data_IF_145359405616
#
_entry.id   IF_145359405616
#
_cell.length_a   1.000
_cell.length_b   1.000
_cell.length_c   1.000
_cell.angle_alpha   90.00
_cell.angle_beta   90.00
_cell.angle_gamma   90.00
#
_symmetry.space_group_name_H-M   'P 1'
#
loop_
_entity.id
_entity.type
_entity.pdbx_description
1 polymer ?
#
# COMPACT_ATOMS: atom_id res chain seq x y z
N UNK A 1 -19.33 7.96 10.61
CA UNK A 1 -20.63 7.76 11.67
C UNK A 1 -21.55 6.38 11.04
N UNK A 2 -22.20 5.95 9.87
CA UNK A 2 -23.08 4.81 9.26
C UNK A 2 -22.14 3.80 9.52
N UNK A 3 -20.94 3.45 9.17
CA UNK A 3 -19.84 2.68 9.35
C UNK A 3 -20.12 1.87 11.18
N UNK A 4 -19.66 3.08 12.01
CA UNK A 4 -19.28 2.49 12.78
C UNK A 4 -20.75 2.19 13.51
N UNK A 5 -21.85 2.80 13.26
CA UNK A 5 -23.28 2.16 13.41
C UNK A 5 -23.27 0.91 13.05
N UNK A 6 -22.83 0.13 12.55
CA UNK A 6 -22.69 -0.70 11.81
C UNK A 6 -23.47 -1.08 10.19
N UNK A 7 -23.26 -0.39 9.44
CA UNK A 7 -24.22 0.32 8.28
C UNK A 7 -22.57 0.75 7.11
N UNK A 8 -22.09 -0.22 6.80
CA UNK A 8 -21.02 -0.31 5.73
C UNK A 8 -21.16 -0.22 4.33
N UNK A 9 -22.46 -0.79 4.32
CA UNK A 9 -22.72 -0.11 3.01
C UNK A 9 -23.09 1.27 2.54
N UNK A 10 -24.19 1.56 3.65
CA UNK A 10 -24.64 3.33 3.73
C UNK A 10 -23.51 3.82 3.71
N UNK A 11 -22.18 3.32 4.35
CA UNK A 11 -20.97 4.64 4.19
C UNK A 11 -20.33 4.62 3.43
N UNK A 12 -20.45 3.08 2.35
CA UNK A 12 -19.82 3.49 1.12
C UNK A 12 -20.08 3.92 -0.06
N UNK A 13 -21.99 4.24 -0.03
CA UNK A 13 -22.78 4.85 -0.69
C UNK A 13 -22.52 6.54 -0.71
N UNK A 14 -22.64 6.81 0.44
CA UNK A 14 -22.06 8.32 0.70
C UNK A 14 -20.84 8.71 0.20
N UNK A 15 -19.23 7.62 0.69
CA UNK A 15 -18.41 8.36 -0.01
C UNK A 15 -18.37 7.98 -1.20
N UNK A 16 -19.08 7.39 -2.18
CA UNK A 16 -19.09 7.10 -3.75
C UNK A 16 -19.54 8.70 -4.25
N UNK A 17 -20.84 8.76 -3.42
CA UNK A 17 -21.73 9.82 -3.65
C UNK A 17 -21.11 11.34 -3.74
N UNK A 18 -20.47 11.21 -2.47
CA UNK A 18 -19.39 12.53 -2.40
C UNK A 18 -18.33 13.00 -3.37
N UNK A 19 -17.63 11.68 -3.77
CA UNK A 19 -16.55 11.43 -4.61
C UNK A 19 -17.21 11.98 -6.08
N UNK A 20 -18.38 11.85 -6.38
CA UNK A 20 -19.09 11.93 -7.83
C UNK A 20 -19.80 13.31 -7.71
N UNK A 21 -20.39 13.56 -6.63
CA UNK A 21 -21.02 15.16 -6.50
C UNK A 21 -20.30 16.39 -6.78
N UNK A 22 -19.51 16.30 -5.86
CA UNK A 22 -17.80 17.35 -5.74
C UNK A 22 -16.86 16.94 -6.97
N UNK A 23 -17.05 16.39 -8.07
CA UNK A 23 -16.48 15.90 -9.14
C UNK A 23 -14.82 15.50 -8.52
N UNK A 24 -14.86 15.36 -7.59
CA UNK A 24 -13.47 15.14 -6.54
C UNK A 24 -12.94 13.68 -7.49
N UNK A 25 -13.49 13.31 -8.00
CA UNK A 25 -13.22 11.48 -9.03
C UNK A 25 -12.34 12.12 -10.09
N UNK A 26 -12.72 12.50 -10.72
CA UNK A 26 -11.99 13.34 -11.66
C UNK A 26 -10.16 14.31 -11.87
N UNK A 27 -10.70 14.53 -10.43
CA UNK A 27 -9.43 15.75 -9.74
C UNK A 27 -8.54 14.75 -9.45
N UNK A 28 -9.07 13.28 -8.57
CA UNK A 28 -8.07 12.39 -7.97
C UNK A 28 -7.99 12.12 -9.05
N UNK A 29 -8.07 11.26 -10.00
CA UNK A 29 -7.57 10.95 -11.16
C UNK A 29 -6.11 11.97 -11.94
N UNK A 30 -6.76 13.04 -11.71
CA UNK A 30 -6.04 13.35 -12.96
C UNK A 30 -4.67 14.23 -12.03
N UNK A 31 -4.87 14.76 -10.74
CA UNK A 31 -3.84 15.21 -9.72
C UNK A 31 -3.24 14.22 -9.50
N UNK A 32 -3.84 13.16 -8.91
CA UNK A 32 -2.87 12.10 -7.81
C UNK A 32 -2.48 10.94 -8.57
N UNK A 33 -2.86 10.63 -10.33
CA UNK A 33 -2.36 9.52 -10.75
C UNK A 33 -0.94 9.88 -11.14
N UNK A 34 -0.71 8.57 -11.24
CA UNK A 34 0.94 8.65 -11.57
C UNK A 34 1.08 7.40 -12.11
N UNK A 35 2.29 7.33 -13.21
CA UNK A 35 2.86 6.33 -14.05
C UNK A 35 3.77 5.66 -13.49
N UNK A 36 3.74 4.41 -13.05
CA UNK A 36 4.84 3.65 -13.02
C UNK A 36 5.49 2.95 -14.33
N UNK A 37 6.55 3.05 -15.26
CA UNK A 37 7.06 2.59 -16.13
C UNK A 37 7.44 1.03 -15.82
N UNK A 38 6.65 0.26 -16.99
CA UNK A 38 7.26 -1.50 -17.49
C UNK A 38 8.57 -1.79 -16.91
N UNK A 39 8.79 -3.07 -16.77
CA UNK A 39 10.19 -2.99 -15.69
C UNK A 39 10.23 -2.81 -14.61
N UNK A 40 9.71 -1.19 -13.82
CA UNK A 40 9.77 -1.20 -12.52
C UNK A 40 10.47 -2.45 -11.70
N UNK A 41 10.92 -2.66 -10.77
CA UNK A 41 11.14 -3.28 -9.66
C UNK A 41 10.33 -3.22 -8.00
N UNK A 42 9.68 -3.97 -7.34
CA UNK A 42 9.06 -4.15 -6.58
C UNK A 42 9.23 -5.15 -5.76
N UNK A 43 9.69 -5.15 -4.10
CA UNK A 43 10.19 -6.04 -3.53
C UNK A 43 8.61 -6.60 -2.72
N UNK A 44 8.52 -7.80 -2.12
CA UNK A 44 7.64 -7.87 -0.68
C UNK A 44 8.61 -9.32 -0.05
N UNK A 45 8.75 -9.13 1.14
CA UNK A 45 9.19 -9.78 2.14
C UNK A 45 7.86 -10.48 2.95
N UNK A 46 8.45 -11.47 3.52
CA UNK A 46 7.55 -12.04 4.88
C UNK A 46 8.20 -12.76 5.51
N UNK A 47 7.86 -12.38 6.63
CA UNK A 47 8.65 -13.15 8.17
C UNK A 47 8.46 -14.04 8.25
N UNK A 48 9.16 -15.02 7.91
CA UNK A 48 9.12 -16.92 8.59
C UNK A 48 8.91 -17.04 9.99
N UNK A 49 7.62 -17.27 10.16
CA UNK A 49 6.96 -17.66 11.37
C UNK A 49 8.08 -19.12 11.71
N UNK A 50 8.50 -18.71 13.25
CA UNK A 50 9.11 -20.19 13.49
C UNK A 50 7.98 -21.41 14.06
N UNK A 51 8.28 -22.79 14.03
CA UNK A 51 7.33 -23.44 14.47
C UNK A 51 6.49 -23.31 15.26
N UNK A 52 6.74 -22.75 16.81
CA UNK A 52 5.41 -22.36 17.63
C UNK A 52 4.58 -21.85 17.45
N UNK A 53 4.23 -21.58 16.60
CA UNK A 53 2.99 -20.74 16.19
C UNK A 53 2.05 -22.04 15.69
N UNK A 54 1.44 -23.52 16.30
CA UNK A 54 0.41 -23.84 15.68
C UNK A 54 -0.77 -23.23 15.05
N UNK A 55 -0.55 -22.62 13.86
CA UNK A 55 -1.83 -22.42 13.47
C UNK A 55 -2.26 -22.64 12.24
N UNK A 56 -1.41 -22.91 11.05
CA UNK A 56 -1.32 -23.17 9.57
C UNK A 56 -0.51 -24.07 9.11
N UNK A 57 -1.27 -25.25 9.09
CA UNK A 57 -0.85 -26.85 8.79
C UNK A 57 -0.58 -26.96 7.29
N UNK A 58 -0.73 -25.48 6.41
CA UNK A 58 -0.75 -25.34 4.84
C UNK A 58 0.19 -24.33 4.65
N UNK A 59 0.80 -23.39 5.69
CA UNK A 59 2.22 -22.77 5.58
C UNK A 59 3.47 -23.29 6.07
N UNK A 60 3.98 -24.08 4.88
CA UNK A 60 5.21 -24.76 4.53
C UNK A 60 6.15 -23.77 4.88
N UNK A 61 7.47 -24.02 6.06
CA UNK A 61 8.25 -23.39 5.73
C UNK A 61 9.32 -23.08 5.00
N UNK A 62 9.25 -24.26 3.90
CA UNK A 62 9.60 -23.74 2.39
C UNK A 62 8.89 -23.28 1.23
N UNK A 63 8.92 -21.56 1.19
CA UNK A 63 8.37 -20.79 0.94
C UNK A 63 9.17 -21.16 -0.52
N UNK A 64 8.72 -21.78 -1.81
CA UNK A 64 9.69 -21.77 -3.35
C UNK A 64 9.03 -21.19 -4.64
N UNK A 65 7.88 -21.12 -4.48
CA UNK A 65 7.05 -20.41 -5.30
C UNK A 65 6.41 -18.89 -4.76
N UNK A 66 6.87 -18.02 -6.06
CA UNK A 66 6.71 -16.82 -5.82
C UNK A 66 5.40 -16.06 -5.56
N UNK A 67 4.56 -16.78 -6.22
CA UNK A 67 2.89 -16.99 -5.42
C UNK A 67 2.57 -16.97 -3.96
N UNK A 68 3.28 -17.60 -3.32
CA UNK A 68 3.50 -17.77 -1.46
C UNK A 68 3.17 -16.48 -1.17
N UNK A 69 4.12 -15.40 -1.99
CA UNK A 69 4.77 -14.15 -1.65
C UNK A 69 3.71 -12.88 -2.08
N UNK A 70 2.94 -13.95 -3.21
CA UNK A 70 2.00 -12.31 -3.58
C UNK A 70 0.75 -12.17 -2.83
N UNK A 71 -0.29 -12.18 -3.18
CA UNK A 71 -1.79 -11.81 -2.31
C UNK A 71 -1.80 -12.61 -1.75
N UNK A 72 -2.72 -13.15 -0.29
CA UNK A 72 -3.46 -14.64 -0.13
C UNK A 72 -4.02 -15.48 -0.82
N UNK A 73 -3.86 -16.14 -1.15
CA UNK A 73 -4.76 -17.29 -1.42
C UNK A 73 -6.42 -17.30 -1.13
N UNK A 74 -7.60 -17.40 -2.15
CA UNK A 74 -8.62 -17.40 -1.85
C UNK A 74 -8.95 -17.98 -0.77
N UNK A 75 -9.02 -19.22 -0.80
CA UNK A 75 -9.29 -20.36 0.58
C UNK A 75 -8.75 -19.98 1.60
N UNK A 76 -7.71 -18.90 1.29
CA UNK A 76 -7.16 -18.63 2.69
C UNK A 76 -7.75 -17.52 3.12
N UNK A 77 -9.42 -16.33 3.04
CA UNK A 77 -9.49 -15.39 3.12
C UNK A 77 -9.96 -15.34 4.76
N UNK A 78 -10.40 -16.03 5.26
CA UNK A 78 -10.15 -16.46 6.95
C UNK A 78 -9.62 -15.59 7.46
N UNK A 79 -8.58 -16.07 7.15
CA UNK A 79 -6.78 -15.73 7.90
C UNK A 79 -6.66 -13.91 7.69
N UNK A 80 -6.65 -13.91 6.42
CA UNK A 80 -6.89 -12.08 6.07
C UNK A 80 -7.48 -10.98 6.40
N UNK A 81 -6.34 -10.43 7.94
CA UNK A 81 -6.46 -9.58 8.61
C UNK A 81 -7.14 -8.20 7.82
N UNK A 82 -7.57 -7.21 8.87
CA UNK A 82 -7.94 -5.58 8.22
C UNK A 82 -6.75 -5.30 8.49
N UNK A 83 -6.54 -4.35 6.88
CA UNK A 83 -4.92 -3.40 6.81
C UNK A 83 -5.45 -2.25 6.56
N UNK A 84 -4.51 -1.31 6.38
CA UNK A 84 -4.80 -0.28 5.97
C UNK A 84 -5.93 0.15 4.79
N UNK A 85 -5.41 -0.17 3.90
CA UNK A 85 -6.66 -0.61 2.21
C UNK A 85 -7.43 -1.45 2.24
N UNK A 86 -7.05 -2.56 2.65
CA UNK A 86 -7.95 -3.82 2.76
C UNK A 86 -8.91 -4.37 4.05
N UNK A 87 -10.31 -4.81 3.71
CA UNK A 87 -11.12 -5.17 4.69
C UNK A 87 -10.90 -6.52 4.89
N UNK A 88 -10.87 -6.90 5.85
CA UNK A 88 -11.03 -8.60 6.86
C UNK A 88 -11.20 -9.39 5.82
N UNK A 89 -10.94 -10.52 5.12
CA UNK A 89 -11.14 -11.43 4.23
C UNK A 89 -10.98 -11.43 2.66
N UNK A 90 -10.61 -9.84 2.74
CA UNK A 90 -10.34 -9.67 1.01
C UNK A 90 -8.92 -9.34 0.95
N UNK A 91 -8.86 -9.87 0.00
CA UNK A 91 -7.46 -10.18 -0.23
C UNK A 91 -6.91 -8.74 -1.08
N UNK A 92 -5.09 -8.60 -0.68
CA UNK A 92 -4.88 -6.97 -2.07
C UNK A 92 -3.27 -7.89 -1.88
N UNK A 93 -2.82 -7.25 -2.60
CA UNK A 93 -1.39 -7.35 -3.41
C UNK A 93 -0.81 -6.35 -2.65
N UNK A 94 -0.07 -6.30 -1.16
CA UNK A 94 1.16 -5.22 -1.02
C UNK A 94 2.49 -5.17 -1.34
N UNK A 95 3.26 -4.52 -2.23
CA UNK A 95 4.62 -4.21 -2.30
C UNK A 95 4.98 -3.15 -2.00
N UNK A 96 6.47 -2.91 -2.21
CA UNK A 96 7.37 -1.73 -1.94
C UNK A 96 8.19 -1.48 -3.29
N UNK A 97 8.61 -0.04 -2.97
CA UNK A 97 9.39 0.38 -4.32
C UNK A 97 10.92 -0.25 -4.07
N UNK A 98 10.86 -0.72 -2.94
CA UNK A 98 12.89 -0.84 -2.31
C UNK A 98 12.67 -2.00 -1.60
N UNK A 99 13.82 -2.79 -1.32
CA UNK A 99 13.81 -3.63 -0.10
C UNK A 99 13.97 -3.45 1.21
N UNK A 100 14.17 -2.06 1.41
CA UNK A 100 14.72 -1.59 2.79
C UNK A 100 13.36 -1.37 3.62
N UNK A 101 12.23 -0.73 2.23
CA UNK A 101 10.58 -0.23 2.42
C UNK A 101 10.22 -1.47 3.13
N UNK A 102 10.50 -2.64 2.18
CA UNK A 102 9.53 -3.79 2.16
C UNK A 102 9.79 -4.93 3.53
N UNK A 103 11.48 -4.71 3.67
CA UNK A 103 11.74 -5.20 4.94
C UNK A 103 11.16 -4.85 6.45
N UNK A 104 11.35 -2.83 6.60
CA UNK A 104 11.06 -2.38 7.47
C UNK A 104 9.65 -2.66 7.96
N UNK A 105 8.41 -2.83 7.06
CA UNK A 105 7.38 -3.38 7.12
C UNK A 105 7.20 -4.54 7.79
N UNK A 106 7.98 -5.37 7.59
CA UNK A 106 8.06 -6.85 8.05
C UNK A 106 8.32 -7.00 9.34
N UNK A 107 9.63 -6.22 9.85
CA UNK A 107 10.22 -5.89 10.97
C UNK A 107 10.34 -4.64 11.64
N UNK A 108 9.16 -4.30 12.23
CA UNK A 108 8.64 -2.70 12.39
C UNK A 108 9.68 -2.38 13.99
N UNK A 109 9.59 -3.06 14.60
CA UNK A 109 10.40 -3.19 16.17
C UNK A 109 11.95 -3.75 15.67
N UNK A 110 12.54 -3.74 14.56
CA UNK A 110 14.10 -3.85 14.81
C UNK A 110 14.41 -5.74 15.42
N UNK A 111 13.20 -6.32 15.04
CA UNK A 111 13.70 -7.66 15.51
C UNK A 111 15.12 -8.78 14.43
N UNK A 112 15.45 -9.48 15.06
CA UNK A 112 15.93 -10.30 13.89
C UNK A 112 15.28 -11.22 13.72
N UNK A 113 15.20 -11.83 12.61
CA UNK A 113 14.55 -12.96 12.29
C UNK A 113 14.62 -13.65 10.62
N UNK A 114 14.29 -14.79 10.32
CA UNK A 114 14.43 -15.55 9.02
C UNK A 114 13.14 -15.07 8.29
N UNK A 115 13.31 -14.82 7.25
CA UNK A 115 12.36 -14.00 6.10
C UNK A 115 12.96 -14.74 4.60
N UNK A 116 11.78 -14.63 3.90
CA UNK A 116 12.08 -14.81 2.53
C UNK A 116 11.76 -13.25 1.60
N UNK A 117 12.19 -13.15 0.88
CA UNK A 117 11.67 -11.82 -0.29
C UNK A 117 11.61 -12.58 -1.73
N UNK A 118 11.32 -11.85 -2.47
CA UNK A 118 10.67 -12.07 -3.66
C UNK A 118 10.85 -10.56 -4.69
N UNK A 119 11.39 -10.32 -5.67
CA UNK A 119 11.09 -9.32 -6.48
C UNK A 119 10.11 -9.33 -7.71
N UNK A 120 9.68 -8.62 -7.75
CA UNK A 120 8.22 -8.55 -9.18
C UNK A 120 9.07 -7.46 -10.14
N UNK A 121 8.52 -7.73 -11.17
CA UNK A 121 8.67 -6.97 -11.92
C UNK A 121 7.49 -6.01 -13.15
N UNK A 122 6.95 -5.70 -13.22
CA UNK A 122 5.85 -5.22 -14.16
C UNK A 122 6.06 -5.35 -15.63
N UNK A 123 5.03 -5.71 -16.03
CA UNK A 123 5.18 -6.29 -17.84
C UNK A 123 4.53 -5.03 -18.16
N UNK A 124 3.67 -4.36 -17.90
CA UNK A 124 3.34 -2.99 -18.34
C UNK A 124 3.17 -1.60 -17.57
N UNK A 125 3.14 -0.67 -18.10
CA UNK A 125 3.05 0.55 -17.00
C UNK A 125 1.68 -0.05 -16.06
N UNK A 126 2.06 0.53 -14.57
CA UNK A 126 1.27 0.29 -13.66
C UNK A 126 0.78 2.21 -13.46
N UNK A 127 -0.90 2.23 -12.94
CA UNK A 127 -0.85 3.31 -12.75
C UNK A 127 -1.96 3.41 -11.15
N UNK A 128 -1.14 4.40 -10.27
CA UNK A 128 -1.50 4.28 -9.02
C UNK A 128 -2.42 5.93 -8.51
N UNK A 129 -3.14 5.89 -7.80
CA UNK A 129 -3.37 7.04 -7.18
C UNK A 129 -2.56 7.35 -6.14
N UNK A 130 -1.59 8.54 -6.17
CA UNK A 130 -0.32 8.73 -4.88
C UNK A 130 -0.77 9.40 -3.76
N UNK A 131 -1.06 8.68 -3.30
CA UNK A 131 -1.18 9.22 -1.59
C UNK A 131 -0.04 9.89 -0.72
N UNK A 132 1.03 10.06 -1.33
CA UNK A 132 2.31 10.35 -0.97
C UNK A 132 2.36 11.84 -1.06
N UNK A 133 2.63 12.69 0.24
CA UNK A 133 2.16 14.30 0.28
C UNK A 133 2.90 14.87 -0.34
N UNK A 134 3.99 13.86 -1.24
CA UNK A 134 5.07 15.49 -1.73
C UNK A 134 4.86 15.58 -2.68
N UNK A 135 3.76 15.40 -3.37
CA UNK A 135 2.80 15.78 -4.60
C UNK A 135 2.27 17.67 -4.44
N UNK A 136 1.40 17.30 -3.67
CA UNK A 136 0.65 18.20 -2.48
C UNK A 136 1.74 19.29 -2.12
N UNK A 137 2.38 18.83 -1.39
CA UNK A 137 3.40 20.15 -0.60
C UNK A 137 4.28 20.51 -1.56
N UNK A 138 4.48 19.90 -2.65
CA UNK A 138 5.52 21.19 -3.57
C UNK A 138 4.44 22.10 -4.43
N UNK A 139 3.47 21.71 -4.51
CA UNK A 139 2.76 22.98 -4.85
C UNK A 139 2.60 24.18 -3.76
N UNK A 140 3.77 24.82 -3.51
CA UNK A 140 3.74 26.02 -2.87
C UNK A 140 2.68 27.22 -2.91
N UNK A 141 1.25 26.52 -3.46
CA UNK A 141 0.12 27.20 -4.01
C UNK A 141 -0.44 27.13 -2.61
N UNK A 142 -0.56 25.90 -2.15
CA UNK A 142 -1.98 25.39 -0.78
C UNK A 142 -1.07 26.19 0.22
N UNK A 143 -0.14 26.54 0.66
CA UNK A 143 0.46 27.25 1.90
C UNK A 143 0.56 28.77 1.83
N UNK A 144 1.37 28.98 0.37
CA UNK A 144 1.72 30.59 0.17
C UNK A 144 0.84 31.19 0.20
N UNK A 145 -0.50 30.89 -0.84
CA UNK A 145 -1.94 31.78 -0.96
C UNK A 145 -2.30 31.87 0.78
N UNK A 146 -2.23 31.13 1.46
CA UNK A 146 -3.44 31.51 2.68
C UNK A 146 -2.47 32.56 4.12
N UNK A 147 -1.39 33.01 3.68
CA UNK A 147 -0.35 33.63 4.73
C UNK A 147 -0.25 34.85 3.37
N UNK A 148 -0.82 36.22 2.90
CA UNK A 148 -0.46 37.40 1.92
C UNK A 148 1.30 37.74 2.48
N UNK A 149 2.11 37.73 2.06
CA UNK A 149 3.04 38.26 1.84
C UNK A 149 2.67 39.86 2.03
N UNK A 150 3.26 40.23 2.91
CA UNK A 150 2.92 41.81 2.83
C UNK A 150 3.43 42.62 1.71
N UNK A 151 2.59 43.50 0.64
CA UNK A 151 3.45 43.97 -0.04
C UNK A 151 2.56 43.88 -1.73
N UNK A 152 2.14 42.25 -1.98
CA UNK A 152 1.64 41.46 -3.24
C UNK A 152 0.27 41.24 -3.16
N UNK A 153 -0.31 42.06 -3.99
CA UNK A 153 -1.87 41.56 -4.22
C UNK A 153 -2.07 39.99 -4.98
N UNK A 154 -1.69 39.27 -4.62
CA UNK A 154 -1.56 37.74 -5.67
C UNK A 154 -3.33 37.92 -4.75
N UNK A 155 -3.99 38.04 -6.28
CA UNK A 155 -5.47 36.75 -6.38
C UNK A 155 -5.44 35.69 -5.50
N UNK A 156 -5.84 35.30 -4.50
CA UNK A 156 -5.68 33.78 -4.03
C UNK A 156 -6.84 33.16 -4.64
N UNK A 157 -6.28 31.84 -5.76
CA UNK A 157 -7.24 31.50 -6.77
C UNK A 157 -7.86 30.26 -5.43
N UNK A 158 -8.94 30.92 -5.55
CA UNK A 158 -10.11 30.17 -4.20
C UNK A 158 -10.57 29.01 -5.04
N UNK A 159 -10.98 29.11 -6.65
CA UNK A 159 -11.05 27.77 -7.35
C UNK A 159 -10.19 26.32 -7.03
N UNK A 160 -8.53 26.71 -7.61
CA UNK A 160 -7.72 25.99 -7.51
C UNK A 160 -7.13 25.93 -6.19
N UNK A 161 -7.73 25.82 -4.74
CA UNK A 161 -7.51 25.82 -3.33
C UNK A 161 -9.08 24.54 -2.94
N UNK A 162 -9.93 25.24 -4.09
CA UNK A 162 -11.27 24.36 -3.57
C UNK A 162 -10.96 22.40 -4.33
N UNK A 163 -10.61 22.68 -5.43
CA UNK A 163 -10.34 21.84 -6.38
C UNK A 163 -9.49 20.70 -5.95
N UNK A 164 -8.43 21.29 -4.80
CA UNK A 164 -7.05 20.62 -4.55
C UNK A 164 -7.82 20.16 -2.84
N UNK A 165 -9.09 20.23 -2.73
CA UNK A 165 -9.52 20.51 -0.87
C UNK A 165 -9.92 19.35 -0.72
N UNK A 166 -10.79 18.70 -2.00
CA UNK A 166 -11.29 17.21 -1.38
C UNK A 166 -10.11 16.37 -1.43
N UNK A 167 -8.79 16.19 -2.60
CA UNK A 167 -7.80 15.24 -2.55
C UNK A 167 -6.71 15.48 -1.00
N UNK A 168 -6.75 16.60 -0.99
CA UNK A 168 -5.94 16.77 0.70
C UNK A 168 -6.64 16.40 2.09
N UNK A 169 -8.19 16.00 1.71
CA UNK A 169 -8.84 15.68 2.70
C UNK A 169 -8.87 13.89 2.56
N UNK A 170 -8.46 13.45 1.68
CA UNK A 170 -8.26 11.83 1.27
C UNK A 170 -6.98 11.54 1.73
N UNK A 171 -5.81 12.08 1.53
CA UNK A 171 -4.71 12.31 1.91
C UNK A 171 -4.64 11.81 3.12
N UNK A 172 -5.46 13.12 3.95
CA UNK A 172 -5.21 13.20 5.50
C UNK A 172 -5.54 11.96 5.69
N UNK A 173 -6.87 11.97 5.67
CA UNK A 173 -7.56 10.44 6.24
C UNK A 173 -6.94 9.06 6.12
N UNK A 174 -5.87 9.05 5.06
CA UNK A 174 -5.54 7.81 4.87
C UNK A 174 -3.87 7.81 5.40
N UNK A 175 -3.31 8.81 6.00
CA UNK A 175 -2.26 9.07 7.00
C UNK A 175 -2.48 9.05 7.98
N UNK A 176 -3.50 9.25 8.69
CA UNK A 176 -4.35 9.07 10.33
C UNK A 176 -2.89 8.07 11.08
N UNK A 177 -2.08 8.21 11.73
CA UNK A 177 -1.57 7.63 12.43
C UNK A 177 -2.28 6.59 13.59
N UNK A 178 -2.39 4.89 13.57
CA UNK A 178 -2.94 4.50 14.86
C UNK A 178 -2.73 5.29 15.67
N UNK A 179 -3.37 5.60 16.94
CA UNK A 179 -3.42 5.98 17.92
C UNK A 179 -2.72 5.13 19.55
N UNK A 180 -1.97 4.87 19.38
CA UNK A 180 -1.31 3.36 20.42
C UNK A 180 -0.75 4.16 21.31
N UNK A 181 -1.39 3.79 22.95
CA UNK A 181 -0.40 3.72 23.76
C UNK A 181 0.50 2.55 24.05
N UNK A 182 1.93 2.91 24.39
CA UNK A 182 2.67 1.80 24.31
C UNK A 182 2.24 0.32 25.21
N UNK A 183 1.02 0.96 25.88
CA UNK A 183 1.00 -0.26 27.25
C UNK A 183 -0.20 -1.49 26.25
N UNK A 184 -0.69 -1.13 25.47
CA UNK A 184 -1.97 -2.05 24.81
C UNK A 184 -1.59 -3.15 23.52
N UNK A 185 -2.37 -3.83 23.99
CA UNK A 185 -2.02 -5.28 23.47
C UNK A 185 -3.10 -4.97 22.08
N UNK A 186 -2.89 -3.77 20.98
CA UNK A 186 -3.96 -2.95 20.75
C UNK A 186 -3.29 -3.55 18.82
N UNK A 187 -1.98 -3.75 19.07
CA UNK A 187 -1.85 -4.65 17.55
C UNK A 187 -2.54 -5.50 17.77
N UNK A 188 -3.69 -5.93 18.40
CA UNK A 188 -4.44 -7.12 18.02
C UNK A 188 -5.77 -7.00 17.40
N UNK A 189 -6.20 -5.67 17.72
CA UNK A 189 -7.17 -5.00 17.21
C UNK A 189 -7.89 -5.71 15.95
N UNK A 190 -8.71 -6.12 15.93
CA UNK A 190 -9.44 -6.50 14.75
C UNK A 190 -10.09 -5.45 13.98
N UNK A 191 -10.38 -4.46 14.49
CA UNK A 191 -11.28 -3.05 13.82
C UNK A 191 -10.21 -1.94 14.54
N UNK A 192 -9.96 -0.87 12.85
CA UNK A 192 -9.58 -0.05 12.91
C UNK A 192 -10.55 0.85 12.21
N UNK A 193 -10.62 2.11 13.31
CA UNK A 193 -11.46 3.56 12.62
C UNK A 193 -10.53 4.05 11.52
N UNK A 194 -9.30 4.41 11.95
CA UNK A 194 -8.56 5.19 10.77
C UNK A 194 -8.06 4.32 9.56
N UNK A 195 -8.67 2.92 9.44
CA UNK A 195 -8.70 2.00 8.08
C UNK A 195 -9.81 2.93 7.26
N UNK A 196 -11.39 3.04 7.99
CA UNK A 196 -12.32 3.05 7.11
C UNK A 196 -12.20 3.69 5.99
N UNK A 197 -11.75 4.97 6.14
CA UNK A 197 -11.26 5.77 4.78
C UNK A 197 -10.94 5.29 3.78
N UNK A 198 -9.65 5.10 4.04
CA UNK A 198 -8.27 4.07 3.15
C UNK A 198 -8.84 2.63 2.66
N UNK A 199 -10.03 1.57 3.24
CA UNK A 199 -10.56 0.59 2.38
C UNK A 199 -11.82 0.98 1.94
N UNK A 200 -12.58 2.11 1.85
CA UNK A 200 -13.86 2.60 1.34
C UNK A 200 -12.62 2.96 -0.06
N UNK A 201 -11.50 4.41 0.11
CA UNK A 201 -10.70 4.20 -1.41
C UNK A 201 -10.77 2.82 -2.45
N UNK A 202 -10.00 1.95 -1.71
CA UNK A 202 -9.49 0.64 -2.28
C UNK A 202 -10.44 0.14 -2.73
N UNK A 203 -11.81 0.46 -2.28
CA UNK A 203 -13.24 -0.64 -2.70
C UNK A 203 -13.58 0.28 -4.21
N UNK A 204 -13.64 1.82 -3.83
CA UNK A 204 -13.64 2.52 -5.00
C UNK A 204 -12.91 2.12 -5.94
N UNK A 205 -11.94 2.37 -6.16
CA UNK A 205 -11.10 2.27 -7.26
C UNK A 205 -10.99 0.57 -7.85
N UNK A 206 -11.45 -0.50 -7.06
CA UNK A 206 -11.74 -2.12 -7.86
C UNK A 206 -12.92 -1.32 -8.21
N UNK A 207 -14.22 -1.07 -8.02
CA UNK A 207 -15.54 -0.88 -8.33
C UNK A 207 -15.43 -0.08 -9.74
N UNK A 208 -14.61 0.96 -9.83
CA UNK A 208 -14.72 1.93 -10.93
C UNK A 208 -14.00 1.31 -12.31
N UNK A 209 -14.64 1.74 -13.33
CA UNK A 209 -13.78 0.60 -14.29
C UNK A 209 -12.60 1.78 -15.06
N UNK A 210 -11.85 1.98 -13.87
CA UNK A 210 -10.78 3.02 -14.30
C UNK A 210 -9.29 2.79 -14.50
N UNK A 211 -8.89 3.33 -15.11
CA UNK A 211 -7.11 2.94 -16.01
C UNK A 211 -6.28 3.40 -14.59
N UNK A 212 -6.30 2.76 -13.06
CA UNK A 212 -5.89 2.69 -12.11
C UNK A 212 -5.77 1.53 -11.02
N UNK A 213 -4.43 0.98 -11.49
CA UNK A 213 -4.07 -0.38 -10.50
C UNK A 213 -3.90 -0.50 -9.63
N UNK A 214 -3.66 0.07 -8.29
CA UNK A 214 -4.14 0.54 -6.76
C UNK A 214 -3.55 2.02 -6.34
N UNK A 215 -3.29 1.75 -5.15
CA UNK A 215 -2.57 3.13 -4.39
C UNK A 215 -1.16 2.58 -4.26
N UNK A 216 -0.59 4.09 -4.00
CA UNK A 216 0.45 4.24 -3.59
C UNK A 216 0.71 5.08 -2.36
N UNK A 217 1.00 5.04 -1.40
CA UNK A 217 1.52 5.59 -0.47
C UNK A 217 2.60 5.74 0.47
N UNK A 218 2.62 6.32 1.44
CA UNK A 218 4.37 6.70 1.90
C UNK A 218 4.35 5.72 3.16
N UNK A 219 5.16 4.77 3.52
CA UNK A 219 5.85 3.80 4.94
C UNK A 219 6.33 4.95 5.86
N UNK A 220 5.42 5.09 6.89
CA UNK A 220 6.42 6.03 8.24
C UNK A 220 7.56 5.09 8.94
N UNK A 221 7.09 3.59 8.71
CA UNK A 221 7.75 2.66 9.71
C UNK A 221 9.13 2.71 8.90
N UNK A 222 9.37 2.70 7.57
CA UNK A 222 10.41 2.67 6.56
C UNK A 222 11.34 4.21 6.86
N UNK A 223 10.69 5.28 7.14
CA UNK A 223 10.97 6.73 6.97
C UNK A 223 11.72 6.35 8.61
N UNK A 224 11.38 6.40 9.66
CA UNK A 224 11.61 6.18 10.78
C UNK A 224 12.66 5.54 11.08
N UNK A 225 12.99 4.06 10.56
CA UNK A 225 14.46 3.13 10.57
C UNK A 225 15.24 3.50 10.00
N UNK A 226 14.88 4.19 8.48
CA UNK A 226 16.29 4.49 7.66
C UNK A 226 16.34 5.98 7.09
N UNK A 227 16.55 6.96 8.16
CA UNK A 227 16.31 8.22 7.80
C UNK A 227 17.09 8.43 6.61
N UNK A 228 17.16 9.43 6.05
CA UNK A 228 17.75 9.27 4.54
C UNK A 228 17.95 8.53 3.13
N UNK A 229 17.06 7.57 3.44
CA UNK A 229 16.43 7.27 1.63
C UNK A 229 15.53 8.27 1.74
N UNK A 230 15.51 8.17 0.04
CA UNK A 230 14.51 9.01 -0.44
C UNK A 230 13.33 8.76 -0.84
N UNK A 231 13.07 7.19 -0.94
CA UNK A 231 11.75 6.74 -1.59
C UNK A 231 11.43 5.42 -0.28
N UNK A 232 10.41 5.98 0.00
CA UNK A 232 9.72 4.72 1.43
C UNK A 232 8.26 4.64 0.55
N UNK A 233 8.33 3.82 -0.66
CA UNK A 233 7.06 3.99 -1.18
C UNK A 233 6.35 2.43 -0.99
N UNK A 234 5.05 2.53 -0.66
CA UNK A 234 4.46 1.39 -0.79
C UNK A 234 3.17 1.44 -1.43
N UNK A 235 2.71 0.07 -2.12
CA UNK A 235 1.84 0.04 -3.16
C UNK A 235 0.73 -1.20 -2.86
N UNK A 236 -0.46 -0.90 -3.44
CA UNK A 236 -1.42 -1.60 -2.38
C UNK A 236 -2.49 -1.99 -4.02
N UNK A 237 -2.39 -3.07 -4.43
CA UNK A 237 -3.48 -3.14 -5.77
C UNK A 237 -4.53 -4.39 -5.29
N UNK A 238 -5.49 -3.84 -5.55
CA UNK A 238 -7.27 -4.44 -4.78
C UNK A 238 -6.76 -5.79 -5.86
N UNK A 239 -7.17 -7.10 -5.35
CA UNK A 239 -7.75 -8.10 -6.15
C UNK A 239 -9.26 -7.74 -7.11
N UNK A 240 -9.20 -7.72 -8.18
CA UNK A 240 -10.12 -7.71 -8.97
C UNK A 240 -11.62 -8.57 -9.30
N UNK A 241 -10.96 -9.62 -9.54
CA UNK A 241 -11.78 -11.07 -9.56
C UNK A 241 -11.95 -11.78 -8.46
N UNK A 242 -12.44 -12.08 -7.96
CA UNK A 242 -13.10 -12.94 -6.91
C UNK A 242 -13.34 -14.80 -7.36
N UNK A 243 -12.31 -15.39 -6.53
CA UNK A 243 -11.98 -17.13 -7.20
C UNK A 243 -12.67 -17.38 -5.29
N UNK A 244 -12.73 -18.83 -5.82
CA UNK A 244 -13.03 -19.69 -4.39
C UNK A 244 -11.36 -20.07 -3.96
N UNK A 245 -10.51 -20.66 -5.22
CA UNK A 245 -9.07 -21.20 -4.84
C UNK A 245 -8.03 -19.93 -5.72
N UNK A 246 -7.03 -20.44 -5.44
CA UNK A 246 -6.09 -19.90 -5.96
C UNK A 246 -5.62 -18.18 -5.51
N UNK A 247 -4.77 -17.77 -7.04
CA UNK A 247 -4.84 -16.41 -6.88
C UNK A 247 -5.73 -15.49 -8.11
N UNK A 248 -5.55 -14.60 -8.12
CA UNK A 248 -5.99 -13.62 -8.89
C UNK A 248 -5.72 -13.39 -10.38
N UNK A 249 -5.84 -13.83 -11.29
CA UNK A 249 -5.35 -14.23 -12.68
C UNK A 249 -4.80 -12.62 -13.19
N UNK A 250 -5.89 -11.44 -13.07
CA UNK A 250 -5.24 -10.25 -13.67
C UNK A 250 -4.46 -9.77 -13.07
N UNK A 251 -3.83 -9.97 -11.58
CA UNK A 251 -2.90 -9.13 -11.20
C UNK A 251 -1.60 -10.54 -11.28
N UNK A 252 -2.01 -11.70 -11.09
CA UNK A 252 -0.75 -12.19 -11.39
C UNK A 252 -0.02 -12.14 -12.81
N UNK A 253 -1.03 -11.47 -14.50
CA UNK A 253 -0.82 -11.54 -15.58
C UNK A 253 -0.47 -9.39 -15.43
N UNK A 254 -0.12 -8.81 -14.33
CA UNK A 254 0.59 -7.96 -14.24
C UNK A 254 2.25 -8.08 -14.07
N UNK A 255 2.55 -9.16 -13.98
CA UNK A 255 4.28 -9.57 -12.96
C UNK A 255 4.27 -10.84 -13.68
N UNK A 256 5.75 -10.12 -13.53
CA UNK A 256 7.01 -11.60 -13.66
C UNK A 256 7.49 -11.35 -12.15
N UNK A 257 8.34 -12.10 -11.46
CA UNK A 257 9.07 -12.44 -10.85
C UNK A 257 10.46 -13.03 -10.68
N UNK A 258 11.53 -12.88 -10.03
CA UNK A 258 12.68 -13.63 -9.42
C UNK A 258 12.06 -14.97 -8.34
N UNK A 259 13.23 -15.78 -8.26
CA UNK A 259 13.11 -16.95 -7.34
C UNK A 259 12.94 -16.79 -5.98
N UNK A 260 11.95 -17.32 -4.88
CA UNK A 260 12.45 -16.83 -3.69
C UNK A 260 13.58 -16.83 -3.25
N UNK A 261 14.15 -15.71 -2.33
CA UNK A 261 15.18 -16.34 -1.79
C UNK A 261 15.01 -16.20 0.03
N UNK A 262 15.65 -16.99 0.57
CA UNK A 262 15.32 -17.12 2.00
C UNK A 262 16.55 -16.58 3.04
N UNK A 263 16.35 -15.79 3.72
CA UNK A 263 17.64 -15.02 5.22
C UNK A 263 17.24 -15.65 6.30
N UNK A 264 18.07 -16.24 7.00
CA UNK A 264 18.17 -17.13 8.30
C UNK A 264 18.38 -16.45 9.23
N UNK A 265 18.38 -15.83 10.48
CA UNK A 265 18.66 -15.31 11.88
C UNK A 265 19.65 -14.10 11.28
N UNK A 266 19.28 -12.99 10.53
CA UNK A 266 19.89 -11.83 10.21
C UNK A 266 19.10 -10.88 10.68
N UNK A 267 19.86 -9.56 11.71
CA UNK A 267 19.65 -8.50 11.27
C UNK A 267 20.07 -7.81 10.00
N UNK A 268 19.65 -7.11 9.23
CA UNK A 268 20.13 -7.13 8.36
C UNK A 268 20.06 -5.25 8.32
N UNK A 269 21.56 -4.70 8.14
CA UNK A 269 21.76 -2.97 7.56
C UNK A 269 21.47 -2.71 6.25
N UNK A 270 20.68 -1.49 6.29
CA UNK A 270 20.57 -0.50 5.24
C UNK A 270 21.21 -1.08 4.40
N UNK A 271 22.79 -1.10 4.29
CA UNK A 271 24.03 -1.46 3.03
C UNK A 271 23.56 -3.45 2.47
N UNK A 272 23.57 -3.85 3.15
CA UNK A 272 23.36 -5.63 3.07
C UNK A 272 21.97 -5.53 2.55
N UNK A 273 21.01 -4.87 2.87
CA UNK A 273 19.56 -4.83 2.18
C UNK A 273 19.82 -4.10 0.72
N UNK A 274 20.50 -3.07 0.30
CA UNK A 274 20.89 -2.47 -1.18
C UNK A 274 22.01 -3.19 -1.68
N UNK A 275 22.41 -4.48 -0.99
CA UNK A 275 23.14 -5.39 -1.82
C UNK A 275 22.38 -6.13 -2.43
N UNK A 276 21.62 -6.90 -1.53
CA UNK A 276 20.90 -8.13 -2.01
C UNK A 276 19.42 -7.35 -3.24
N UNK A 277 18.80 -6.01 -2.77
CA UNK A 277 18.17 -5.29 -4.00
C UNK A 277 18.69 -6.02 -4.95
N UNK A 278 20.17 -5.45 -5.49
CA UNK A 278 20.39 -5.13 -6.65
C UNK A 278 21.24 -6.71 -7.42
N UNK A 279 21.19 -7.79 -6.38
CA UNK A 279 21.16 -8.88 -6.61
C UNK A 279 19.68 -9.64 -7.17
N UNK A 280 18.68 -9.62 -6.34
CA UNK A 280 17.38 -9.89 -6.79
C UNK A 280 17.42 -8.97 -8.12
N UNK A 281 17.70 -7.68 -8.68
CA UNK A 281 17.31 -6.98 -10.03
C UNK A 281 17.93 -7.43 -11.15
N UNK A 282 19.32 -8.29 -10.81
CA UNK A 282 19.96 -8.59 -11.79
C UNK A 282 19.61 -10.23 -11.82
N UNK A 283 18.41 -10.82 -11.49
CA UNK A 283 18.31 -12.21 -11.38
C UNK A 283 17.74 -12.74 -12.40
N UNK A 284 17.02 -13.52 -12.91
CA UNK A 284 16.43 -14.31 -13.69
C UNK A 284 14.55 -13.90 -13.69
N UNK A 285 13.82 -13.39 -14.18
CA UNK A 285 12.35 -13.64 -14.23
C UNK A 285 11.79 -14.19 -15.16
N UNK A 286 10.57 -14.59 -14.19
CA UNK A 286 9.51 -15.94 -15.48
C UNK A 286 7.96 -15.15 -14.79
N UNK A 287 7.32 -15.22 -16.10
CA UNK A 287 5.92 -14.88 -15.56
C UNK A 287 5.32 -15.36 -14.34
N UNK A 288 3.98 -14.54 -14.19
CA UNK A 288 3.43 -15.13 -12.46
C UNK A 288 1.98 -16.33 -13.35
N UNK A 289 1.87 -16.07 -14.70
CA UNK A 289 0.71 -16.80 -15.50
C UNK A 289 0.86 -17.57 -16.15
#
# INVERSE_FOLDING_TARGET
QHYLNGYPSKAYQLFEKALKDYEIANEIISLMQIQIPKNSSFFRTQKNHTPNVRKYEDFTTNMHNPLDLFHPKFQHRRFVPSNRFSISGYPSLYISENLQTSYSESFPNDESGSFHVVCFKNIRPLYFIDLSQKKLFRNKFLFEGVLPKKGKSSSFDVAGFLDNFGAYQLILASHIKMQYKKSDEREKLNFKAEYIIPQLLLQWIKQQNLAVDGIRYYSCTAANKYPGIKNYYNYTLPVRQSLQKGYCPSLCSLFSSCEVYSYFNNRLTASQLKKIELELNNSKFKFLA
#
